data_IF_101545291212
#
_entry.id   IF_101545291212
#
_cell.length_a   1.000
_cell.length_b   1.000
_cell.length_c   1.000
_cell.angle_alpha   90.00
_cell.angle_beta   90.00
_cell.angle_gamma   90.00
#
_symmetry.space_group_name_H-M   'P 1'
#
loop_
_entity.id
_entity.type
_entity.pdbx_description
1 polymer ?
#
# COMPACT_ATOMS: atom_id res chain seq x y z
N UNK A 1 -4.78 -41.32 -6.92
CA UNK A 1 -5.41 -41.55 -8.36
C UNK A 1 -5.77 -40.13 -8.50
N UNK A 2 -5.21 -40.02 -9.76
CA UNK A 2 -5.06 -40.32 -10.86
C UNK A 2 -6.56 -39.54 -11.41
N UNK A 3 -6.76 -38.66 -12.59
CA UNK A 3 -5.83 -38.48 -14.01
C UNK A 3 -5.70 -37.25 -14.12
N UNK A 4 -4.44 -36.81 -14.49
CA UNK A 4 -4.50 -35.84 -16.00
C UNK A 4 -4.88 -36.02 -17.03
N UNK A 5 -5.64 -34.59 -17.22
CA UNK A 5 -5.25 -34.59 -18.98
C UNK A 5 -5.88 -32.98 -19.32
N UNK A 6 -4.93 -32.22 -19.93
CA UNK A 6 -5.39 -30.90 -20.46
C UNK A 6 -5.94 -30.75 -22.00
N UNK A 7 -6.70 -30.05 -22.10
CA UNK A 7 -7.41 -29.98 -23.38
C UNK A 7 -6.67 -28.35 -24.16
N UNK A 8 -5.83 -28.70 -25.35
CA UNK A 8 -5.33 -28.30 -26.20
C UNK A 8 -6.79 -27.83 -26.78
N UNK A 9 -6.57 -26.24 -27.71
CA UNK A 9 -6.92 -25.49 -28.52
C UNK A 9 -7.42 -26.37 -29.62
N UNK A 10 -8.55 -25.90 -30.16
CA UNK A 10 -8.93 -26.24 -31.14
C UNK A 10 -10.40 -25.35 -31.88
N UNK A 11 -9.29 -24.55 -33.07
CA UNK A 11 -10.49 -23.96 -34.18
C UNK A 11 -9.65 -24.16 -35.64
N UNK A 12 -10.54 -24.70 -35.98
CA UNK A 12 -10.21 -24.49 -37.91
C UNK A 12 -10.54 -23.26 -38.74
N UNK A 13 -9.90 -22.85 -39.94
CA UNK A 13 -10.10 -23.57 -41.26
C UNK A 13 -9.46 -23.23 -42.65
N UNK A 14 -8.64 -23.23 -43.53
CA UNK A 14 -8.90 -23.77 -44.34
C UNK A 14 -9.81 -22.38 -45.21
N UNK A 15 -9.06 -22.00 -46.79
CA UNK A 15 -8.19 -22.70 -47.54
C UNK A 15 -8.46 -21.47 -49.16
N UNK A 16 -7.18 -21.24 -49.51
CA UNK A 16 -7.39 -21.37 -51.07
C UNK A 16 -7.92 -19.32 -51.18
N UNK A 17 -7.09 -18.72 -52.08
CA UNK A 17 -6.66 -18.44 -53.56
C UNK A 17 -6.16 -18.00 -54.02
N UNK A 18 -5.44 -18.66 -55.29
CA UNK A 18 -4.19 -17.88 -56.35
C UNK A 18 -4.63 -16.75 -57.51
N UNK A 19 -4.03 -16.44 -57.39
CA UNK A 19 -3.91 -15.15 -58.82
C UNK A 19 -2.73 -14.54 -59.11
N UNK A 20 -1.79 -14.93 -59.66
CA UNK A 20 -1.08 -14.43 -61.23
C UNK A 20 -1.38 -12.63 -60.87
N UNK A 21 -0.29 -11.76 -61.14
CA UNK A 21 0.35 -10.52 -61.12
C UNK A 21 0.54 -10.50 -62.99
N UNK A 22 0.12 -10.49 -63.89
CA UNK A 22 0.82 -10.41 -65.03
C UNK A 22 0.82 -8.28 -65.23
N UNK A 23 2.16 -8.33 -65.42
CA UNK A 23 2.77 -7.32 -66.48
C UNK A 23 1.81 -6.04 -66.84
N UNK A 24 2.19 -4.87 -66.73
CA UNK A 24 1.96 -3.57 -67.40
C UNK A 24 3.25 -2.89 -67.30
N UNK A 25 4.56 -2.93 -67.92
CA UNK A 25 5.09 -2.14 -69.36
C UNK A 25 4.71 -0.62 -68.73
N UNK A 26 6.36 -0.28 -68.70
CA UNK A 26 6.52 1.29 -68.35
C UNK A 26 7.78 1.80 -68.20
N UNK A 27 8.65 1.10 -69.05
CA UNK A 27 10.25 2.60 -69.74
C UNK A 27 9.66 2.32 -71.21
N UNK A 28 10.11 3.82 -71.98
CA UNK A 28 11.23 4.76 -71.40
C UNK A 28 10.31 5.91 -72.33
N UNK A 29 11.45 6.75 -72.94
CA UNK A 29 12.18 6.91 -73.47
C UNK A 29 13.62 7.92 -72.52
N UNK A 30 14.51 7.34 -72.62
CA UNK A 30 16.32 8.14 -72.25
C UNK A 30 16.30 9.28 -73.56
N UNK A 31 15.42 10.27 -73.53
CA UNK A 31 15.98 10.73 -74.93
C UNK A 31 17.16 10.95 -75.39
N UNK A 32 17.53 10.35 -76.51
CA UNK A 32 18.58 10.29 -77.24
C UNK A 32 19.33 12.10 -77.45
N UNK A 33 20.60 12.01 -76.90
CA UNK A 33 21.40 13.05 -77.43
C UNK A 33 21.31 12.96 -78.68
N UNK A 34 20.09 13.41 -79.57
CA UNK A 34 20.66 14.09 -80.53
C UNK A 34 21.76 14.79 -80.69
N UNK A 35 22.91 14.46 -81.04
CA UNK A 35 23.49 16.06 -81.27
C UNK A 35 23.09 16.43 -82.94
N UNK A 36 22.05 17.10 -82.73
CA UNK A 36 22.27 18.78 -83.80
C UNK A 36 22.99 19.49 -83.87
N UNK A 37 24.05 19.05 -84.38
CA UNK A 37 25.60 19.54 -84.72
C UNK A 37 24.46 20.75 -85.99
N UNK A 38 23.73 21.65 -85.56
CA UNK A 38 23.32 22.96 -86.40
C UNK A 38 24.52 23.39 -86.87
N UNK A 39 24.22 22.88 -88.41
CA UNK A 39 24.94 23.48 -89.38
C UNK A 39 25.75 24.75 -89.02
N UNK A 40 27.25 25.07 -89.18
CA UNK A 40 27.55 26.59 -88.92
C UNK A 40 27.40 26.32 -90.65
N UNK A 41 26.58 27.21 -91.22
CA UNK A 41 26.15 27.79 -92.20
C UNK A 41 27.24 29.00 -92.32
N UNK A 42 28.04 28.39 -93.00
CA UNK A 42 29.59 28.69 -93.65
C UNK A 42 28.93 30.47 -93.72
N UNK A 43 29.26 31.44 -92.74
CA UNK A 43 29.66 33.01 -93.31
C UNK A 43 31.16 32.56 -94.11
N UNK A 44 31.10 32.68 -95.42
CA UNK A 44 32.70 33.03 -96.05
C UNK A 44 32.83 34.07 -95.07
N UNK A 45 33.94 33.42 -94.60
CA UNK A 45 34.73 34.73 -94.30
C UNK A 45 35.88 34.75 -95.37
N UNK A 46 34.95 35.91 -95.91
CA UNK A 46 36.05 36.58 -97.41
C UNK A 46 37.28 36.90 -96.71
N UNK A 47 38.37 36.60 -97.32
CA UNK A 47 39.14 36.58 -96.61
C UNK A 47 39.63 38.86 -96.90
N UNK A 48 39.75 38.92 -95.61
CA UNK A 48 40.25 40.75 -95.85
C UNK A 48 41.18 40.99 -96.55
N UNK A 49 41.34 41.11 -97.87
CA UNK A 49 42.46 41.51 -98.88
C UNK A 49 42.33 43.41 -98.34
N UNK A 50 43.44 43.44 -97.69
CA UNK A 50 43.42 44.68 -97.40
C UNK A 50 44.77 45.01 -98.84
N UNK A 51 44.21 45.29 -99.91
CA UNK A 51 44.77 45.53 -100.95
C UNK A 51 44.17 47.72 -101.11
N UNK A 52 45.16 48.74 -101.39
CA UNK A 52 44.66 50.04 -101.47
C UNK A 52 44.15 49.81 -102.68
N UNK A 53 42.92 50.13 -103.19
CA UNK A 53 41.61 50.37 -104.04
C UNK A 53 42.66 51.13 -105.12
N UNK A 54 42.09 50.79 -106.20
CA UNK A 54 42.73 51.64 -107.79
C UNK A 54 41.86 53.12 -107.19
N UNK A 55 42.72 54.31 -108.02
CA UNK A 55 42.06 55.56 -107.40
C UNK A 55 41.06 56.12 -107.92
N UNK A 56 40.76 55.09 -109.32
CA UNK A 56 39.66 55.12 -110.19
C UNK A 56 38.17 54.89 -109.52
N UNK A 57 38.75 53.78 -108.55
CA UNK A 57 37.48 52.86 -107.67
C UNK A 57 37.20 53.75 -106.28
N UNK A 58 38.57 54.17 -105.87
CA UNK A 58 38.26 55.22 -104.93
C UNK A 58 37.19 56.12 -105.09
N UNK A 59 37.92 56.79 -105.99
CA UNK A 59 36.62 57.68 -106.32
C UNK A 59 35.03 57.64 -106.70
N UNK A 60 35.10 56.30 -107.68
CA UNK A 60 33.38 55.79 -107.91
C UNK A 60 33.36 55.77 -106.63
N UNK A 61 33.67 54.69 -105.81
CA UNK A 61 32.84 54.47 -104.30
C UNK A 61 32.61 55.47 -103.24
N UNK A 62 33.86 56.73 -103.34
CA UNK A 62 33.26 58.13 -102.62
C UNK A 62 32.21 58.79 -103.10
N UNK A 63 32.15 58.40 -104.52
CA UNK A 63 30.57 59.34 -105.06
C UNK A 63 30.15 58.64 -104.60
N UNK A 64 29.72 57.63 -104.74
CA UNK A 64 28.51 56.30 -103.88
C UNK A 64 28.29 56.65 -102.37
N UNK A 65 29.47 57.06 -101.41
CA UNK A 65 29.12 56.85 -100.06
C UNK A 65 28.78 58.66 -100.06
N UNK A 66 29.45 59.16 -100.89
CA UNK A 66 29.21 60.82 -100.28
C UNK A 66 27.18 60.98 -100.77
N UNK A 67 26.83 60.22 -102.15
CA UNK A 67 25.33 59.96 -102.01
C UNK A 67 24.70 59.13 -101.15
N UNK A 68 25.19 58.35 -100.47
CA UNK A 68 24.54 57.76 -99.37
C UNK A 68 24.60 58.65 -97.68
N UNK A 69 25.41 59.30 -97.69
CA UNK A 69 25.38 60.10 -96.48
C UNK A 69 24.51 61.24 -96.46
N UNK A 70 24.28 61.27 -97.98
CA UNK A 70 23.46 62.68 -97.85
C UNK A 70 21.55 62.27 -97.86
N UNK A 71 21.56 61.12 -98.26
CA UNK A 71 20.69 60.25 -98.64
C UNK A 71 20.12 59.86 -96.75
N UNK A 72 21.15 59.33 -95.89
CA UNK A 72 21.01 59.54 -94.44
C UNK A 72 20.83 60.79 -94.12
N UNK A 73 21.45 62.19 -94.12
CA UNK A 73 21.00 63.50 -93.81
C UNK A 73 19.58 63.53 -94.06
N UNK A 74 18.73 63.02 -95.64
CA UNK A 74 17.92 63.09 -95.74
C UNK A 74 16.71 62.68 -95.41
N UNK A 75 16.84 61.58 -94.46
CA UNK A 75 16.70 60.61 -93.53
C UNK A 75 16.26 61.11 -92.31
N UNK A 76 17.13 61.75 -91.99
CA UNK A 76 17.56 62.92 -90.39
C UNK A 76 16.29 63.85 -90.65
N UNK A 77 16.17 64.74 -91.91
CA UNK A 77 15.22 66.06 -91.72
C UNK A 77 14.00 65.23 -92.11
N UNK A 78 13.62 63.81 -92.37
CA UNK A 78 12.04 63.23 -92.88
C UNK A 78 11.73 62.99 -91.49
N UNK A 79 12.89 62.00 -90.48
CA UNK A 79 12.33 61.81 -89.13
C UNK A 79 13.02 62.24 -88.02
N UNK A 80 13.34 63.59 -87.87
CA UNK A 80 13.82 64.36 -86.58
C UNK A 80 13.02 64.08 -85.32
N UNK A 81 13.78 63.48 -84.40
CA UNK A 81 13.59 63.07 -82.98
C UNK A 81 12.80 64.84 -82.48
N UNK A 82 12.25 65.52 -82.72
CA UNK A 82 12.03 66.72 -82.02
C UNK A 82 10.25 66.93 -81.49
N UNK A 83 10.11 66.16 -80.16
CA UNK A 83 8.60 66.17 -79.63
C UNK A 83 9.26 67.22 -78.44
N UNK A 84 9.76 68.24 -77.94
CA UNK A 84 10.16 68.80 -76.93
C UNK A 84 10.57 70.35 -76.72
N UNK A 85 10.44 71.01 -77.95
CA UNK A 85 10.59 72.61 -77.48
C UNK A 85 9.71 73.55 -77.63
N UNK A 86 9.02 73.69 -77.12
CA UNK A 86 7.88 75.23 -76.97
C UNK A 86 7.91 75.35 -75.16
N UNK A 87 8.55 75.13 -74.40
CA UNK A 87 8.44 76.60 -73.34
C UNK A 87 9.68 76.98 -72.97
N UNK A 88 10.02 78.36 -73.16
CA UNK A 88 10.84 79.07 -71.95
C UNK A 88 11.31 80.91 -72.81
N UNK A 89 10.37 81.36 -72.40
CA UNK A 89 10.71 82.71 -72.40
C UNK A 89 9.78 83.44 -70.38
N UNK A 90 10.80 83.58 -69.72
CA UNK A 90 10.79 83.81 -68.58
C UNK A 90 11.73 83.85 -67.76
N UNK A 91 12.67 85.03 -67.78
CA UNK A 91 13.42 85.94 -66.79
C UNK A 91 14.37 84.60 -65.46
N UNK A 92 15.77 85.34 -65.95
CA UNK A 92 16.35 85.43 -64.84
C UNK A 92 17.05 84.84 -63.72
N UNK A 93 18.02 84.37 -63.42
CA UNK A 93 18.77 85.39 -62.12
C UNK A 93 19.28 84.11 -60.98
N UNK A 94 20.61 84.13 -61.05
CA UNK A 94 21.30 84.03 -59.61
C UNK A 94 21.49 82.70 -59.43
N UNK A 95 23.13 82.00 -59.42
CA UNK A 95 24.14 82.03 -57.98
C UNK A 95 24.03 80.61 -57.54
N UNK A 96 24.75 79.39 -58.20
CA UNK A 96 26.48 79.37 -57.69
C UNK A 96 26.21 78.54 -56.42
N UNK A 97 27.63 77.61 -56.55
CA UNK A 97 28.24 76.98 -55.35
C UNK A 97 27.72 75.36 -55.03
N UNK A 98 29.11 74.57 -55.59
CA UNK A 98 29.53 73.46 -54.87
C UNK A 98 28.69 72.87 -53.99
N UNK A 99 29.15 71.28 -53.69
CA UNK A 99 30.56 70.76 -53.65
C UNK A 99 30.04 68.83 -53.76
N UNK A 100 31.24 68.37 -53.82
CA UNK A 100 31.49 67.24 -53.89
C UNK A 100 30.72 65.86 -53.26
N UNK A 101 30.67 64.94 -53.67
CA UNK A 101 31.22 63.73 -53.47
C UNK A 101 31.44 62.98 -52.15
N UNK A 102 31.01 62.26 -51.72
CA UNK A 102 32.01 60.76 -52.27
C UNK A 102 31.21 59.52 -51.78
N UNK A 103 31.82 58.07 -52.65
CA UNK A 103 31.44 57.07 -52.31
C UNK A 103 31.00 56.57 -51.17
N UNK A 104 30.26 55.59 -51.16
CA UNK A 104 31.12 53.87 -50.95
C UNK A 104 30.07 52.88 -50.76
N UNK A 105 29.65 51.87 -50.94
CA UNK A 105 29.02 50.70 -51.09
C UNK A 105 28.98 50.11 -50.10
N UNK A 106 28.11 49.06 -49.37
CA UNK A 106 28.27 47.50 -49.02
C UNK A 106 27.07 47.45 -49.09
N UNK A 107 26.93 45.93 -49.55
CA UNK A 107 25.98 45.48 -49.56
C UNK A 107 25.37 44.24 -48.73
N UNK A 108 24.33 43.51 -49.03
CA UNK A 108 23.72 42.57 -48.29
C UNK A 108 22.82 42.48 -47.31
N UNK A 109 21.51 42.08 -48.12
CA UNK A 109 20.59 40.57 -47.75
C UNK A 109 20.23 40.10 -46.75
N UNK A 110 18.55 40.10 -45.96
CA UNK A 110 18.10 38.94 -45.93
C UNK A 110 17.00 39.35 -45.57
N UNK A 111 15.46 38.88 -45.94
CA UNK A 111 14.27 38.27 -45.45
C UNK A 111 14.64 37.45 -43.96
N UNK A 112 13.43 36.79 -43.63
CA UNK A 112 12.03 36.78 -43.65
C UNK A 112 10.89 36.77 -43.17
N UNK A 113 9.93 36.75 -43.52
CA UNK A 113 8.48 36.61 -43.09
C UNK A 113 8.32 35.09 -42.14
N UNK A 114 7.27 34.84 -41.31
CA UNK A 114 5.85 34.71 -41.03
C UNK A 114 5.50 34.52 -39.89
N UNK A 115 4.11 33.93 -39.33
CA UNK A 115 2.94 33.83 -40.47
C UNK A 115 1.43 34.57 -39.62
N UNK A 116 0.54 34.39 -40.61
CA UNK A 116 -0.74 34.40 -40.25
C UNK A 116 -1.64 33.33 -41.22
N UNK A 117 -2.23 32.87 -40.46
CA UNK A 117 -3.00 31.39 -41.10
C UNK A 117 -4.47 32.17 -40.78
N UNK A 118 -5.49 32.02 -41.77
CA UNK A 118 -6.88 31.43 -41.88
C UNK A 118 -7.58 30.73 -42.52
N UNK A 119 -8.30 29.71 -41.96
CA UNK A 119 -9.06 29.39 -43.22
C UNK A 119 -10.84 28.92 -42.58
N UNK A 120 -11.90 29.19 -43.64
CA UNK A 120 -13.04 28.91 -43.54
C UNK A 120 -14.35 29.58 -43.61
N UNK A 121 -14.83 30.35 -44.50
CA UNK A 121 -16.63 30.09 -45.01
C UNK A 121 -17.67 30.65 -43.94
N UNK A 122 -18.57 31.00 -44.44
CA UNK A 122 -19.07 31.60 -45.82
C UNK A 122 -20.41 32.45 -45.64
N UNK A 123 -20.67 33.55 -45.54
CA UNK A 123 -22.05 34.37 -45.82
C UNK A 123 -22.39 35.31 -46.65
N UNK A 124 -23.80 35.59 -47.13
CA UNK A 124 -24.46 35.89 -48.46
C UNK A 124 -25.01 37.60 -48.31
N UNK A 125 -24.80 38.00 -49.18
CA UNK A 125 -25.60 39.22 -49.90
C UNK A 125 -24.59 40.69 -50.24
N UNK A 126 -24.93 40.86 -51.31
CA UNK A 126 -25.15 42.19 -51.95
C UNK A 126 -24.14 43.59 -51.52
N UNK A 127 -24.01 44.10 -52.38
CA UNK A 127 -23.58 45.70 -52.21
C UNK A 127 -22.11 45.77 -52.41
N UNK A 128 -21.59 45.85 -53.67
CA UNK A 128 -20.95 46.90 -54.44
C UNK A 128 -20.16 46.57 -56.03
N UNK A 129 -21.14 45.74 -56.92
CA UNK A 129 -20.37 45.57 -57.93
C UNK A 129 -20.12 46.66 -59.04
N UNK A 130 -20.86 48.11 -58.66
CA UNK A 130 -20.68 49.31 -59.17
C UNK A 130 -19.59 50.24 -58.80
N UNK A 131 -18.66 49.93 -57.91
CA UNK A 131 -17.04 50.69 -58.16
C UNK A 131 -15.93 50.28 -58.71
N UNK A 132 -15.81 48.90 -59.44
CA UNK A 132 -14.59 48.12 -59.82
C UNK A 132 -14.97 48.15 -61.21
N UNK A 133 -16.09 48.47 -62.20
CA UNK A 133 -15.87 48.61 -63.69
C UNK A 133 -15.74 50.16 -63.96
N UNK A 134 -16.05 51.56 -63.07
CA UNK A 134 -15.53 52.48 -63.53
C UNK A 134 -14.17 52.66 -63.42
N UNK A 135 -13.63 52.01 -62.91
CA UNK A 135 -11.69 52.38 -62.84
C UNK A 135 -11.15 51.24 -63.75
N UNK A 136 -11.78 50.02 -63.96
CA UNK A 136 -11.07 49.29 -65.17
C UNK A 136 -11.20 50.05 -67.03
N UNK A 137 -12.93 50.27 -66.80
CA UNK A 137 -12.75 51.49 -67.76
C UNK A 137 -11.47 52.72 -68.51
N UNK A 138 -11.36 53.45 -66.77
CA UNK A 138 -10.08 54.52 -67.16
C UNK A 138 -8.53 53.87 -67.37
N UNK A 139 -8.43 52.70 -66.57
CA UNK A 139 -7.26 52.12 -66.71
C UNK A 139 -6.47 51.45 -68.12
N UNK A 140 -7.72 51.08 -68.58
CA UNK A 140 -7.96 50.01 -70.05
C UNK A 140 -7.85 51.44 -71.29
N UNK A 141 -8.50 52.42 -71.02
CA UNK A 141 -8.08 53.57 -71.95
C UNK A 141 -6.68 54.60 -72.23
N UNK A 142 -6.20 54.66 -71.05
CA UNK A 142 -4.86 55.75 -71.40
C UNK A 142 -3.83 54.32 -70.98
N UNK A 143 -3.61 53.13 -70.66
CA UNK A 143 -2.32 52.49 -71.13
C UNK A 143 -2.61 51.58 -72.27
N UNK A 144 -3.19 51.54 -73.01
CA UNK A 144 -2.99 51.52 -74.88
C UNK A 144 -2.20 52.01 -75.50
N UNK A 145 -2.43 53.35 -75.26
CA UNK A 145 -1.55 54.22 -76.36
C UNK A 145 -0.36 54.75 -75.57
N UNK A 146 -0.56 54.27 -74.53
CA UNK A 146 0.97 54.82 -74.00
C UNK A 146 2.22 54.17 -74.14
N UNK A 147 1.79 52.25 -74.11
CA UNK A 147 2.73 51.38 -74.39
C UNK A 147 2.97 51.85 -76.11
N UNK A 148 2.03 51.48 -76.74
CA UNK A 148 2.51 51.41 -78.37
C UNK A 148 3.49 52.92 -78.42
N UNK A 149 3.12 54.13 -77.94
CA UNK A 149 3.88 55.69 -77.90
C UNK A 149 5.21 55.20 -77.58
N UNK A 150 5.50 54.79 -76.35
CA UNK A 150 6.34 54.18 -75.46
C UNK A 150 7.33 53.37 -76.45
N UNK A 151 7.08 52.04 -77.29
CA UNK A 151 7.67 51.52 -78.13
C UNK A 151 7.97 52.41 -79.20
N UNK A 152 6.86 52.80 -79.91
CA UNK A 152 7.14 54.39 -81.03
C UNK A 152 8.49 55.05 -80.94
N UNK A 153 8.72 55.52 -79.57
CA UNK A 153 9.90 56.18 -79.26
C UNK A 153 11.08 55.61 -78.76
N UNK A 154 10.57 54.76 -78.42
CA UNK A 154 12.05 53.88 -78.41
C UNK A 154 12.89 53.16 -79.41
N UNK A 155 12.06 52.89 -80.79
CA UNK A 155 11.97 52.48 -81.65
C UNK A 155 12.54 53.60 -82.14
N UNK A 156 12.05 54.30 -82.62
CA UNK A 156 12.41 56.29 -83.24
C UNK A 156 14.00 56.71 -82.69
N UNK A 157 13.82 56.08 -81.18
CA UNK A 157 15.55 56.01 -80.66
C UNK A 157 16.34 55.48 -81.32
N UNK A 158 16.14 54.04 -81.43
CA UNK A 158 16.65 53.42 -81.65
C UNK A 158 17.39 53.34 -83.50
N UNK A 159 16.40 53.82 -84.25
CA UNK A 159 16.54 53.89 -85.46
C UNK A 159 17.41 55.38 -85.46
N UNK A 160 17.07 56.13 -85.04
CA UNK A 160 17.99 57.29 -84.88
C UNK A 160 19.71 57.24 -84.16
N UNK A 161 19.91 56.56 -83.38
CA UNK A 161 21.00 55.94 -83.30
C UNK A 161 21.61 54.89 -84.01
N UNK A 162 21.11 53.93 -84.47
CA UNK A 162 21.31 53.28 -85.66
C UNK A 162 21.80 54.36 -86.76
N UNK A 163 20.96 55.39 -87.40
CA UNK A 163 21.39 55.78 -88.22
C UNK A 163 22.70 56.77 -87.82
N UNK A 164 22.60 57.53 -87.31
CA UNK A 164 23.82 57.90 -86.57
C UNK A 164 25.45 57.22 -86.63
N UNK A 165 24.87 55.75 -86.12
CA UNK A 165 26.62 54.71 -86.06
C UNK A 165 26.73 54.69 -87.67
N UNK A 166 25.62 54.42 -88.60
CA UNK A 166 26.18 54.27 -89.60
C UNK A 166 26.33 55.30 -90.62
N UNK A 167 26.20 56.66 -90.32
CA UNK A 167 26.61 57.85 -90.46
C UNK A 167 28.16 58.12 -90.57
N UNK A 168 28.51 57.89 -88.90
CA UNK A 168 29.83 57.85 -88.38
C UNK A 168 30.59 56.90 -88.99
N UNK A 169 30.01 55.77 -89.48
CA UNK A 169 31.16 54.81 -89.93
C UNK A 169 31.27 55.09 -91.53
N UNK A 170 29.90 55.49 -92.24
CA UNK A 170 30.45 55.65 -93.77
C UNK A 170 31.01 57.06 -93.45
N UNK A 171 31.09 58.07 -93.10
CA UNK A 171 31.81 59.36 -92.94
C UNK A 171 33.60 58.87 -92.69
N UNK A 172 33.31 57.98 -91.61
CA UNK A 172 34.64 57.70 -91.69
C UNK A 172 35.73 56.56 -92.24
N UNK A 173 34.76 56.21 -93.31
CA UNK A 173 34.92 55.00 -94.30
C UNK A 173 35.44 56.28 -95.64
N UNK A 174 34.64 56.72 -95.21
CA UNK A 174 34.97 58.10 -96.94
C UNK A 174 36.00 58.78 -96.63
N UNK A 175 36.28 59.19 -95.50
CA UNK A 175 37.75 59.79 -94.91
C UNK A 175 39.11 58.88 -95.13
N UNK A 176 38.42 57.74 -94.63
CA UNK A 176 39.80 56.67 -94.85
C UNK A 176 40.07 56.21 -96.34
N UNK A 177 39.27 56.35 -97.18
CA UNK A 177 39.05 56.03 -98.72
C UNK A 177 40.13 57.45 -98.88
N UNK A 178 39.78 58.60 -99.14
CA UNK A 178 40.54 59.44 -99.54
C UNK A 178 41.60 59.70 -98.81
N UNK A 179 41.98 59.09 -97.51
CA UNK A 179 43.27 59.79 -97.16
C UNK A 179 44.03 58.69 -97.59
N UNK A 180 43.67 57.18 -97.28
CA UNK A 180 44.56 56.05 -97.59
C UNK A 180 44.31 55.06 -98.52
N UNK A 181 43.18 55.06 -98.88
CA UNK A 181 42.94 54.50 -100.37
C UNK A 181 42.11 52.96 -99.21
N UNK A 182 41.91 52.86 -98.21
CA UNK A 182 41.40 51.41 -97.54
C UNK A 182 40.27 51.89 -97.01
N UNK A 183 39.51 50.66 -96.17
CA UNK A 183 38.28 50.54 -95.32
C UNK A 183 38.31 49.76 -94.46
N UNK A 184 39.75 50.01 -93.60
CA UNK A 184 39.61 49.15 -92.19
C UNK A 184 38.66 49.54 -91.26
N UNK A 185 38.12 50.65 -90.98
CA UNK A 185 36.78 51.26 -90.21
C UNK A 185 35.64 50.59 -90.29
N UNK A 186 35.23 50.62 -91.46
CA UNK A 186 34.40 49.73 -91.62
C UNK A 186 34.45 48.19 -91.22
N UNK A 187 35.35 47.83 -91.36
CA UNK A 187 35.55 46.26 -91.08
C UNK A 187 35.54 46.07 -89.59
N UNK A 188 36.24 46.68 -88.86
CA UNK A 188 36.20 46.86 -87.61
C UNK A 188 35.26 46.91 -87.27
N UNK A 189 34.54 47.80 -87.75
CA UNK A 189 33.29 48.08 -86.74
C UNK A 189 32.25 46.69 -87.35
N UNK A 190 32.58 46.41 -88.33
CA UNK A 190 31.65 45.18 -88.32
C UNK A 190 32.03 43.98 -87.95
N UNK A 191 33.20 43.77 -87.52
CA UNK A 191 33.49 42.77 -86.52
C UNK A 191 33.49 42.86 -85.03
N UNK A 192 33.28 44.20 -84.91
CA UNK A 192 32.31 44.58 -83.23
C UNK A 192 30.97 44.28 -83.10
N UNK A 193 30.42 44.31 -84.39
CA UNK A 193 28.65 43.90 -84.40
C UNK A 193 28.60 42.55 -84.70
N UNK A 194 29.40 41.51 -85.41
CA UNK A 194 30.14 40.27 -85.45
C UNK A 194 29.65 39.66 -84.13
N UNK A 195 30.67 40.51 -82.87
CA UNK A 195 31.13 39.77 -82.07
C UNK A 195 29.55 40.28 -80.95
N UNK A 196 29.42 41.58 -80.91
CA UNK A 196 28.30 41.80 -80.27
C UNK A 196 26.69 40.46 -80.27
N UNK A 197 26.82 40.35 -81.77
CA UNK A 197 25.77 39.84 -82.18
C UNK A 197 25.71 38.28 -81.56
N UNK A 198 27.01 37.54 -81.39
CA UNK A 198 27.63 36.79 -80.54
C UNK A 198 27.07 37.05 -79.16
N UNK A 199 28.03 37.83 -78.64
CA UNK A 199 27.55 37.98 -77.51
C UNK A 199 26.14 38.11 -77.17
N UNK A 200 25.13 38.21 -78.05
CA UNK A 200 23.60 38.38 -77.70
C UNK A 200 22.90 37.16 -77.76
N UNK A 201 23.12 36.44 -78.66
CA UNK A 201 23.20 35.11 -78.39
C UNK A 201 23.45 33.97 -77.34
N UNK A 202 24.56 34.62 -76.89
CA UNK A 202 25.01 33.51 -75.59
C UNK A 202 24.12 34.12 -74.36
N UNK A 203 24.08 35.68 -74.43
CA UNK A 203 23.31 35.71 -72.97
C UNK A 203 21.78 35.20 -73.04
N UNK A 204 21.10 35.07 -74.43
CA UNK A 204 19.86 34.27 -74.66
C UNK A 204 20.14 32.90 -74.24
N UNK A 205 20.45 32.34 -74.48
CA UNK A 205 21.32 30.63 -74.35
C UNK A 205 21.23 30.79 -72.95
N UNK A 206 22.47 31.29 -72.18
CA UNK A 206 22.22 31.61 -70.53
C UNK A 206 20.86 31.67 -69.81
N UNK A 207 19.79 32.72 -70.37
CA UNK A 207 18.48 33.16 -69.79
C UNK A 207 18.09 32.17 -69.78
N UNK A 208 17.67 31.43 -71.16
CA UNK A 208 16.86 30.03 -71.44
C UNK A 208 17.56 29.14 -70.64
N UNK A 209 18.55 28.76 -70.38
CA UNK A 209 19.14 27.31 -69.56
C UNK A 209 18.43 27.72 -67.91
N UNK A 210 18.75 29.38 -67.47
CA UNK A 210 18.58 29.69 -66.36
C UNK A 210 17.21 29.69 -65.81
N UNK A 211 15.91 30.06 -67.02
CA UNK A 211 14.75 29.72 -66.91
C UNK A 211 14.32 28.35 -66.78
N UNK A 212 15.45 27.38 -67.52
CA UNK A 212 14.78 26.11 -67.83
C UNK A 212 15.21 25.63 -66.00
N UNK A 213 16.19 26.12 -65.80
CA UNK A 213 16.76 25.31 -63.85
C UNK A 213 15.91 26.00 -62.75
N UNK A 214 15.51 27.53 -63.46
CA UNK A 214 14.02 27.75 -62.37
C UNK A 214 13.35 26.91 -62.20
N UNK A 215 12.51 26.52 -63.63
CA UNK A 215 11.35 25.56 -63.45
C UNK A 215 11.50 24.58 -62.81
N UNK A 216 12.77 23.76 -63.03
CA UNK A 216 12.83 22.24 -62.50
C UNK A 216 13.08 22.36 -61.08
N UNK A 217 13.82 23.61 -60.49
CA UNK A 217 13.66 23.88 -58.74
C UNK A 217 12.80 24.57 -58.33
N UNK A 218 11.68 24.63 -59.45
CA UNK A 218 10.40 24.88 -58.87
C UNK A 218 9.52 23.45 -58.38
N UNK A 219 9.75 22.59 -59.57
CA UNK A 219 8.96 21.30 -59.59
C UNK A 219 9.49 20.55 -58.81
N UNK A 220 10.89 20.69 -58.17
CA UNK A 220 11.54 19.97 -56.75
C UNK A 220 11.00 20.62 -55.60
N UNK A 221 10.88 21.64 -55.50
CA UNK A 221 10.33 22.44 -54.41
C UNK A 221 8.90 21.92 -54.34
N UNK A 222 8.20 21.80 -55.42
CA UNK A 222 6.69 21.65 -55.12
C UNK A 222 6.67 20.39 -54.62
N UNK A 223 7.53 19.08 -54.98
CA UNK A 223 7.63 17.97 -54.77
C UNK A 223 7.78 17.71 -53.30
N UNK A 224 8.93 17.89 -53.12
CA UNK A 224 9.32 18.09 -51.63
C UNK A 224 8.49 18.45 -50.71
N UNK A 225 7.59 19.86 -51.26
CA UNK A 225 6.47 20.04 -49.90
C UNK A 225 5.47 18.92 -50.12
N UNK A 226 4.88 18.50 -51.38
CA UNK A 226 4.14 17.14 -51.34
C UNK A 226 4.38 16.39 -50.64
N UNK A 227 5.81 15.62 -50.85
CA UNK A 227 6.59 14.14 -50.00
C UNK A 227 6.29 15.08 -48.16
N UNK A 228 6.59 16.01 -48.09
CA UNK A 228 6.74 16.58 -46.71
C UNK A 228 4.93 16.70 -46.18
N UNK A 229 4.36 16.94 -46.53
CA UNK A 229 2.34 16.95 -46.12
C UNK A 229 2.04 15.50 -46.27
N UNK A 230 2.26 14.50 -47.06
CA UNK A 230 1.99 13.03 -47.23
C UNK A 230 2.54 12.25 -46.08
N UNK A 231 4.20 12.53 -46.02
CA UNK A 231 5.07 12.18 -44.88
C UNK A 231 4.48 12.79 -43.04
N UNK A 232 3.73 14.05 -43.26
CA UNK A 232 2.71 14.57 -42.20
C UNK A 232 1.80 14.21 -42.09
N UNK A 233 1.24 13.28 -42.92
CA UNK A 233 -0.23 12.59 -42.63
C UNK A 233 -0.43 11.43 -42.29
N UNK A 234 0.78 10.87 -43.16
CA UNK A 234 0.91 9.48 -42.99
C UNK A 234 1.26 9.01 -41.39
N UNK A 235 2.15 9.96 -40.36
CA UNK A 235 2.83 9.87 -39.61
C UNK A 235 1.58 10.73 -38.45
N UNK A 236 0.58 11.85 -38.83
CA UNK A 236 -0.70 11.29 -38.07
C UNK A 236 -1.50 10.16 -38.03
N UNK A 237 -1.66 9.76 -39.04
CA UNK A 237 -2.41 8.23 -39.19
C UNK A 237 -1.80 7.52 -38.10
N UNK A 238 -0.82 7.22 -38.03
CA UNK A 238 0.01 6.36 -36.98
C UNK A 238 -0.41 7.10 -35.73
N UNK A 239 0.17 8.13 -35.59
CA UNK A 239 -0.24 8.75 -34.03
C UNK A 239 -1.47 8.14 -33.68
N UNK A 240 -2.68 8.83 -34.57
CA UNK A 240 -4.25 8.19 -34.41
C UNK A 240 -4.34 7.20 -33.85
N UNK A 241 -3.80 6.09 -34.61
CA UNK A 241 -3.72 4.65 -34.30
C UNK A 241 -3.39 4.50 -33.12
N UNK A 242 -2.24 4.50 -32.47
CA UNK A 242 -1.14 4.37 -31.41
C UNK A 242 -2.15 4.93 -30.14
N UNK A 243 -3.24 5.99 -30.51
CA UNK A 243 -3.87 6.76 -29.72
C UNK A 243 -5.43 5.80 -29.39
N UNK A 244 -5.88 5.48 -30.58
CA UNK A 244 -6.59 4.41 -29.96
C UNK A 244 -6.49 2.64 -29.76
N UNK A 245 -4.99 2.42 -30.06
CA UNK A 245 -4.75 1.15 -29.21
C UNK A 245 -4.50 1.41 -27.62
N UNK A 246 -3.81 2.95 -27.10
CA UNK A 246 -3.90 3.06 -25.86
C UNK A 246 -5.32 2.73 -25.32
N UNK A 247 -6.30 3.77 -26.10
CA UNK A 247 -7.09 3.59 -24.96
C UNK A 247 -8.64 2.41 -25.09
N UNK A 248 -7.90 1.68 -26.11
CA UNK A 248 -8.31 0.17 -26.18
C UNK A 248 -7.42 -0.58 -25.02
N UNK A 249 -6.39 -0.14 -25.11
CA UNK A 249 -5.94 -1.30 -23.97
C UNK A 249 -6.21 -0.82 -22.46
N UNK A 250 -6.28 0.94 -22.31
CA UNK A 250 -6.95 0.81 -21.09
C UNK A 250 -8.10 0.31 -21.19
N UNK A 251 -9.09 0.67 -21.50
CA UNK A 251 -10.65 0.13 -21.38
C UNK A 251 -10.51 -1.13 -21.07
N UNK A 252 -9.74 -2.37 -21.61
CA UNK A 252 -9.64 -3.65 -21.56
C UNK A 252 -8.70 -4.15 -19.86
N UNK A 253 -7.67 -3.28 -19.90
CA UNK A 253 -7.23 -3.77 -18.68
C UNK A 253 -8.12 -3.10 -17.16
N UNK A 254 -9.07 -1.93 -17.48
CA UNK A 254 -9.60 -1.03 -16.62
C UNK A 254 -10.70 -2.27 -16.75
N UNK A 255 -11.37 -2.93 -17.15
CA UNK A 255 -12.60 -4.06 -17.21
C UNK A 255 -12.05 -5.32 -16.76
N UNK A 256 -10.98 -5.61 -16.72
CA UNK A 256 -10.06 -7.07 -16.27
C UNK A 256 -10.14 -6.64 -14.81
N UNK A 257 -9.65 -5.23 -14.10
CA UNK A 257 -9.19 -5.16 -12.69
C UNK A 257 -10.83 -5.08 -11.96
N UNK A 258 -11.32 -4.74 -13.23
CA UNK A 258 -12.74 -4.21 -12.26
C UNK A 258 -13.42 -5.47 -12.30
N UNK A 259 -13.09 -6.91 -12.86
CA UNK A 259 -13.50 -8.04 -13.23
C UNK A 259 -12.42 -8.81 -12.24
N UNK A 260 -12.10 -8.76 -12.05
CA UNK A 260 -10.60 -9.75 -10.74
C UNK A 260 -11.24 -9.08 -9.46
N UNK A 261 -10.93 -7.99 -9.02
CA UNK A 261 -11.65 -7.58 -8.04
C UNK A 261 -13.16 -7.87 -7.89
N UNK A 262 -13.48 -7.86 -8.32
CA UNK A 262 -15.08 -8.41 -7.96
C UNK A 262 -14.87 -9.68 -7.66
N UNK A 263 -14.36 -10.93 -8.74
CA UNK A 263 -14.19 -12.22 -8.35
C UNK A 263 -13.44 -12.88 -7.33
N UNK A 264 -12.31 -12.03 -6.78
CA UNK A 264 -11.49 -12.05 -5.50
C UNK A 264 -12.35 -11.53 -4.47
N UNK A 265 -12.68 -10.51 -4.55
CA UNK A 265 -14.26 -10.06 -3.11
C UNK A 265 -15.00 -11.12 -2.99
N UNK A 266 -15.58 -11.79 -4.20
CA UNK A 266 -16.80 -12.92 -4.20
C UNK A 266 -16.11 -14.12 -3.57
N UNK A 267 -14.95 -14.28 -3.85
CA UNK A 267 -14.32 -15.78 -3.11
C UNK A 267 -13.78 -15.30 -1.53
N UNK A 268 -13.89 -13.97 -1.64
CA UNK A 268 -13.30 -13.42 0.39
C UNK A 268 -14.64 -13.79 0.84
N UNK A 269 -15.74 -12.80 0.26
CA UNK A 269 -16.55 -13.53 0.92
C UNK A 269 -17.86 -14.79 0.82
N UNK A 270 -17.42 -15.72 -0.11
CA UNK A 270 -17.75 -16.53 -0.07
C UNK A 270 -16.81 -17.62 0.97
N UNK A 271 -16.13 -17.11 0.96
CA UNK A 271 -14.93 -18.42 1.93
C UNK A 271 -14.95 -17.71 4.05
N UNK A 272 -15.61 -16.39 3.44
CA UNK A 272 -16.00 -15.88 4.74
C UNK A 272 -17.37 -16.39 4.98
N UNK A 273 -18.38 -16.23 4.29
CA UNK A 273 -19.72 -16.87 4.83
C UNK A 273 -19.72 -18.90 5.15
N UNK A 274 -18.44 -18.93 4.34
CA UNK A 274 -18.46 -20.60 4.80
C UNK A 274 -18.07 -20.93 6.62
N UNK A 275 -16.76 -20.08 6.80
CA UNK A 275 -16.06 -19.87 7.88
C UNK A 275 -17.30 -19.00 9.37
N UNK A 276 -18.27 -17.96 8.85
CA UNK A 276 -18.86 -17.69 9.88
C UNK A 276 -20.08 -19.02 10.32
N UNK A 277 -20.79 -19.86 9.51
CA UNK A 277 -21.65 -20.93 9.36
C UNK A 277 -20.75 -21.96 10.16
N UNK A 278 -19.40 -22.25 9.79
CA UNK A 278 -18.93 -23.31 11.07
C UNK A 278 -18.55 -22.59 12.21
N UNK A 279 -18.13 -21.45 12.55
CA UNK A 279 -18.16 -21.15 13.51
C UNK A 279 -19.53 -20.62 14.33
N UNK A 280 -20.46 -20.69 14.01
CA UNK A 280 -21.93 -20.74 14.20
C UNK A 280 -22.13 -21.62 15.02
N UNK A 281 -22.03 -22.94 13.96
CA UNK A 281 -22.30 -24.53 14.44
C UNK A 281 -21.71 -24.66 15.56
N UNK A 282 -20.69 -24.22 15.86
CA UNK A 282 -19.28 -24.50 16.91
C UNK A 282 -20.25 -23.58 18.12
N UNK A 283 -20.34 -22.62 18.10
CA UNK A 283 -20.88 -21.57 19.15
C UNK A 283 -22.37 -22.12 19.43
N UNK A 284 -22.98 -22.90 18.72
CA UNK A 284 -24.29 -23.56 19.43
C UNK A 284 -24.20 -25.03 19.93
N UNK A 285 -23.08 -25.87 19.70
CA UNK A 285 -22.50 -26.63 19.98
C UNK A 285 -21.49 -26.36 21.80
N UNK A 286 -21.03 -25.28 21.69
CA UNK A 286 -20.57 -24.91 22.71
C UNK A 286 -21.70 -24.37 24.23
N UNK A 287 -22.76 -23.84 23.24
CA UNK A 287 -23.79 -22.92 24.24
C UNK A 287 -24.83 -24.72 24.51
N UNK A 288 -25.18 -25.71 23.71
CA UNK A 288 -25.97 -27.13 24.35
C UNK A 288 -24.67 -27.96 25.04
N UNK A 289 -23.02 -28.07 25.19
CA UNK A 289 -22.07 -28.55 26.21
C UNK A 289 -22.29 -27.58 27.19
N UNK A 290 -22.42 -26.34 27.29
CA UNK A 290 -22.74 -25.60 28.35
C UNK A 290 -23.73 -25.89 29.23
N UNK A 291 -25.32 -25.99 28.81
CA UNK A 291 -26.78 -26.23 29.44
C UNK A 291 -26.63 -27.92 29.70
N UNK A 292 -25.56 -28.50 29.08
CA UNK A 292 -25.60 -30.02 29.53
C UNK A 292 -24.54 -30.01 30.82
N UNK A 293 -24.05 -29.08 31.02
CA UNK A 293 -22.73 -29.09 32.26
C UNK A 293 -23.68 -28.69 33.36
N UNK A 294 -23.83 -27.20 33.15
CA UNK A 294 -25.06 -26.84 33.83
C UNK A 294 -26.00 -27.88 34.25
N UNK A 295 -27.05 -28.37 33.43
CA UNK A 295 -27.74 -29.62 34.56
C UNK A 295 -26.91 -30.62 35.35
N UNK A 296 -26.13 -31.08 34.88
CA UNK A 296 -24.99 -32.13 35.78
C UNK A 296 -25.00 -31.59 36.96
N UNK A 297 -24.31 -30.70 36.41
CA UNK A 297 -23.86 -29.79 38.37
C UNK A 297 -24.71 -29.81 39.15
N UNK A 298 -26.00 -29.38 38.62
CA UNK A 298 -26.99 -29.34 39.38
C UNK A 298 -28.19 -30.88 40.29
N UNK A 299 -27.59 -31.43 39.46
CA UNK A 299 -28.33 -33.31 39.27
C UNK A 299 -26.65 -33.79 40.54
N UNK A 300 -25.80 -33.14 40.13
CA UNK A 300 -24.48 -33.64 41.22
C UNK A 300 -25.21 -33.02 42.67
N UNK A 301 -25.03 -31.73 42.33
CA UNK A 301 -25.53 -30.99 43.63
C UNK A 301 -26.52 -31.33 44.91
N UNK A 302 -27.66 -31.75 43.80
CA UNK A 302 -29.21 -32.00 44.43
C UNK A 302 -28.56 -33.73 45.11
N UNK A 303 -27.51 -34.84 44.39
CA UNK A 303 -27.31 -35.88 45.14
C UNK A 303 -26.60 -35.66 46.03
N UNK A 304 -25.60 -34.52 46.01
CA UNK A 304 -24.39 -34.54 47.20
C UNK A 304 -25.23 -34.24 48.31
N UNK A 305 -25.83 -33.41 48.45
CA UNK A 305 -26.94 -32.63 49.53
C UNK A 305 -27.92 -34.04 49.52
N UNK A 306 -28.28 -34.99 49.16
CA UNK A 306 -28.88 -35.95 49.52
C UNK A 306 -28.30 -36.86 50.48
N UNK A 307 -26.94 -37.43 49.98
CA UNK A 307 -25.99 -38.24 50.51
C UNK A 307 -25.38 -37.13 52.19
N UNK A 308 -25.17 -36.14 51.73
CA UNK A 308 -25.07 -35.22 53.32
C UNK A 308 -25.86 -35.41 54.36
N UNK A 309 -27.51 -35.11 53.87
CA UNK A 309 -28.52 -35.57 54.60
C UNK A 309 -28.46 -36.77 55.64
N UNK A 310 -28.43 -38.12 54.64
CA UNK A 310 -28.45 -39.12 54.54
C UNK A 310 -27.25 -39.61 55.86
N UNK A 311 -25.83 -38.96 55.39
CA UNK A 311 -25.13 -38.99 56.39
C UNK A 311 -25.10 -38.66 58.07
N UNK A 312 -25.44 -37.39 57.94
CA UNK A 312 -26.07 -36.43 59.24
C UNK A 312 -27.12 -37.39 60.13
N UNK A 313 -27.63 -38.09 59.32
CA UNK A 313 -28.73 -38.81 60.15
C UNK A 313 -28.20 -39.86 60.54
N UNK A 314 -26.97 -40.75 59.60
CA UNK A 314 -26.15 -41.91 60.36
C UNK A 314 -25.20 -41.43 61.53
N UNK A 315 -24.63 -40.21 61.45
CA UNK A 315 -24.24 -39.62 62.28
C UNK A 315 -24.87 -39.30 63.87
N UNK A 316 -26.07 -38.45 63.46
CA UNK A 316 -27.19 -38.28 64.85
C UNK A 316 -27.25 -39.78 65.29
N UNK A 317 -27.70 -40.59 64.35
CA UNK A 317 -27.87 -42.01 65.21
C UNK A 317 -26.50 -42.61 65.92
N UNK A 318 -25.46 -42.39 65.60
CA UNK A 318 -24.00 -43.13 65.89
C UNK A 318 -23.98 -42.04 67.08
N UNK A 319 -24.15 -40.65 67.64
CA UNK A 319 -23.66 -40.33 68.81
C UNK A 319 -25.14 -40.44 69.75
N UNK A 320 -26.25 -40.90 69.05
CA UNK A 320 -27.42 -41.26 70.35
C UNK A 320 -26.59 -42.68 71.51
N UNK A 321 -26.31 -43.84 70.06
CA UNK A 321 -25.89 -44.84 70.61
C UNK A 321 -24.52 -44.80 71.55
N UNK A 322 -23.69 -43.79 70.94
CA UNK A 322 -22.48 -43.53 72.20
C UNK A 322 -22.54 -43.38 73.23
N UNK A 323 -23.94 -41.95 73.17
CA UNK A 323 -24.10 -41.03 74.50
C UNK A 323 -24.71 -42.52 75.81
N UNK A 324 -25.73 -43.38 74.72
CA UNK A 324 -26.27 -44.31 75.87
C UNK A 324 -25.14 -45.11 76.02
N UNK A 325 -24.60 -45.52 75.00
CA UNK A 325 -23.47 -46.79 75.72
C UNK A 325 -22.56 -46.22 76.95
N UNK A 326 -22.08 -45.02 76.76
CA UNK A 326 -21.78 -43.91 77.93
C UNK A 326 -22.21 -43.96 79.03
N UNK A 327 -23.25 -43.27 79.22
CA UNK A 327 -24.50 -43.54 80.17
C UNK A 327 -24.66 -45.04 80.93
N UNK A 328 -24.79 -45.98 80.25
CA UNK A 328 -25.18 -47.49 80.63
C UNK A 328 -23.87 -47.96 80.98
N UNK A 329 -22.51 -47.63 80.66
CA UNK A 329 -21.38 -48.30 80.98
C UNK A 329 -20.64 -47.38 82.61
N UNK A 330 -21.16 -46.34 82.42
CA UNK A 330 -21.49 -45.16 84.02
C UNK A 330 -22.01 -45.88 84.64
N UNK A 331 -23.45 -45.95 84.69
CA UNK A 331 -24.31 -46.28 85.55
C UNK A 331 -23.59 -48.02 85.82
N UNK A 332 -23.40 -48.91 85.23
CA UNK A 332 -22.90 -49.91 85.28
C UNK A 332 -21.52 -50.22 86.71
N UNK A 333 -20.94 -49.16 86.13
CA UNK A 333 -19.73 -48.91 86.92
C UNK A 333 -20.08 -48.26 88.15
N UNK A 334 -20.72 -47.46 88.69
CA UNK A 334 -21.47 -46.75 89.60
C UNK A 334 -22.07 -48.09 90.55
N UNK A 335 -23.17 -49.11 89.78
CA UNK A 335 -23.71 -50.16 90.32
C UNK A 335 -22.40 -50.78 91.12
N UNK A 336 -21.69 -51.72 90.19
CA UNK A 336 -20.35 -52.12 90.71
C UNK A 336 -19.62 -51.24 91.93
N UNK A 337 -19.29 -50.10 91.62
CA UNK A 337 -18.44 -49.59 92.88
C UNK A 337 -19.54 -49.27 93.64
N UNK A 338 -20.36 -49.01 93.70
CA UNK A 338 -21.98 -49.43 95.15
C UNK A 338 -21.69 -51.02 96.07
N UNK A 339 -21.72 -51.39 95.05
CA UNK A 339 -21.42 -53.71 95.53
C UNK A 339 -20.27 -53.45 95.99
N UNK A 340 -18.88 -53.25 96.00
CA UNK A 340 -17.69 -53.19 96.27
C UNK A 340 -17.64 -52.30 97.09
N UNK A 341 -18.22 -50.87 97.57
CA UNK A 341 -18.71 -50.46 98.61
C UNK A 341 -19.23 -50.90 99.69
N UNK A 342 -20.58 -51.65 99.65
CA UNK A 342 -21.14 -52.30 100.43
C UNK A 342 -20.31 -54.13 101.07
N UNK A 343 -19.86 -54.83 100.08
CA UNK A 343 -18.92 -55.87 100.05
C UNK A 343 -17.58 -55.72 101.47
N UNK A 344 -17.14 -54.17 100.66
CA UNK A 344 -16.12 -53.66 102.05
C UNK A 344 -16.60 -53.80 103.13
N UNK A 345 -17.17 -52.33 103.60
CA UNK A 345 -18.65 -52.52 104.69
C UNK A 345 -18.90 -53.63 104.95
N UNK A 346 -20.11 -54.75 104.74
CA UNK A 346 -19.84 -55.94 105.16
C UNK A 346 -18.49 -56.85 105.81
N UNK A 347 -17.14 -56.56 105.21
CA UNK A 347 -16.19 -57.31 105.65
C UNK A 347 -15.66 -56.65 106.47
N UNK A 348 -15.63 -55.18 106.50
CA UNK A 348 -15.65 -54.59 107.96
C UNK A 348 -16.47 -55.48 109.19
N UNK A 349 -17.58 -54.78 108.77
CA UNK A 349 -18.68 -55.46 110.29
C UNK A 349 -18.02 -56.61 110.53
N UNK A 350 -17.87 -57.77 109.60
CA UNK A 350 -17.05 -59.37 109.35
C UNK A 350 -15.99 -59.40 110.75
N UNK A 351 -15.33 -58.35 109.83
CA UNK A 351 -13.83 -58.41 111.16
C UNK A 351 -13.87 -57.81 112.52
N UNK A 352 -14.72 -56.87 112.63
CA UNK A 352 -15.36 -55.90 113.99
C UNK A 352 -15.80 -56.97 114.99
N UNK A 353 -16.57 -58.01 114.15
CA UNK A 353 -17.57 -59.10 114.93
C UNK A 353 -16.46 -60.11 115.34
N UNK A 354 -15.45 -60.78 114.21
CA UNK A 354 -14.47 -61.78 114.55
C UNK A 354 -13.55 -61.22 115.72
N UNK A 355 -13.20 -59.92 115.78
CA UNK A 355 -12.72 -58.93 116.67
C UNK A 355 -13.27 -58.78 118.44
N UNK A 356 -14.20 -58.64 118.00
CA UNK A 356 -15.49 -58.34 119.47
C UNK A 356 -15.34 -60.03 120.23
N UNK A 357 -15.30 -61.09 119.03
CA UNK A 357 -15.59 -62.29 119.73
C UNK A 357 -14.09 -63.12 120.28
N UNK A 358 -13.05 -62.64 119.47
CA UNK A 358 -11.81 -63.00 120.27
C UNK A 358 -11.70 -62.20 121.39
N UNK A 359 -11.85 -61.12 121.56
CA UNK A 359 -11.95 -60.21 122.87
C UNK A 359 -12.42 -60.78 123.96
N UNK A 360 -14.28 -61.38 123.39
CA UNK A 360 -14.82 -62.59 124.43
C UNK A 360 -14.28 -63.35 124.92
N UNK A 361 -13.83 -63.95 123.95
CA UNK A 361 -12.89 -65.68 123.99
C UNK A 361 -11.82 -65.28 124.87
N UNK A 362 -11.23 -64.17 124.82
CA UNK A 362 -10.01 -63.62 126.11
C UNK A 362 -10.54 -63.08 127.25
N UNK A 363 -11.35 -62.42 127.20
CA UNK A 363 -12.19 -62.40 128.78
C UNK A 363 -12.81 -63.52 129.04
N UNK A 364 -13.09 -64.64 128.74
CA UNK A 364 -13.62 -65.97 129.31
C UNK A 364 -12.43 -66.49 129.59
N UNK A 365 -11.00 -66.86 128.64
CA UNK A 365 -9.79 -67.49 129.41
C UNK A 365 -9.58 -66.51 130.24
N UNK A 366 -9.45 -65.48 130.67
CA UNK A 366 -8.68 -64.92 131.44
C UNK A 366 -10.09 -65.07 133.25
N UNK A 367 -11.25 -64.98 132.98
CA UNK A 367 -12.23 -65.66 133.82
C UNK A 367 -12.04 -66.61 134.11
N UNK A 368 -11.38 -67.84 133.12
CA UNK A 368 -11.51 -69.05 133.91
C UNK A 368 -10.15 -69.43 134.51
N UNK A 369 -8.93 -68.61 133.91
CA UNK A 369 -7.79 -68.72 134.58
C UNK A 369 -8.02 -67.92 136.12
N UNK A 370 -8.53 -66.84 135.94
CA UNK A 370 -8.38 -65.83 137.45
C UNK A 370 -9.47 -66.77 138.82
N UNK A 371 -10.49 -67.82 138.18
CA UNK A 371 -11.24 -68.31 138.73
C UNK A 371 -10.51 -69.53 139.11
N UNK A 372 -9.74 -70.01 138.30
CA UNK A 372 -8.05 -71.03 138.81
C UNK A 372 -7.75 -70.50 139.58
N UNK A 373 -6.74 -69.37 139.47
CA UNK A 373 -6.07 -68.74 140.51
C UNK A 373 -6.85 -68.75 141.81
N UNK A 374 -8.01 -68.38 141.62
CA UNK A 374 -8.60 -68.29 143.41
C UNK A 374 -8.43 -69.03 143.80
N UNK A 375 -9.39 -70.65 143.59
CA UNK A 375 -9.46 -71.61 143.73
C UNK A 375 -8.01 -72.31 144.32
N UNK A 376 -6.89 -71.99 143.47
CA UNK A 376 -5.15 -72.20 144.08
C UNK A 376 -5.09 -71.70 144.99
N UNK A 377 -5.35 -70.27 145.31
CA UNK A 377 -5.18 -69.36 146.27
C UNK A 377 -6.04 -69.89 147.87
N UNK A 378 -7.39 -70.38 147.74
CA UNK A 378 -8.30 -70.87 148.63
C UNK A 378 -7.25 -72.08 149.11
N UNK A 379 -7.45 -72.76 148.05
CA UNK A 379 -6.59 -74.45 148.54
C UNK A 379 -5.20 -74.15 149.37
N UNK A 380 -4.40 -73.17 149.04
CA UNK A 380 -3.33 -72.37 149.72
C UNK A 380 -3.35 -72.56 150.76
N UNK A 381 -4.37 -71.16 151.36
CA UNK A 381 -4.98 -70.44 152.33
C UNK A 381 -5.18 -72.02 153.44
N UNK A 382 -6.34 -72.73 153.10
CA UNK A 382 -6.89 -73.84 153.54
C UNK A 382 -5.51 -74.60 154.40
N UNK A 383 -4.63 -74.91 153.34
CA UNK A 383 -3.63 -75.89 153.91
C UNK A 383 -2.58 -74.77 155.15
N UNK A 384 -2.68 -73.38 154.72
CA UNK A 384 -2.25 -72.42 155.48
C UNK A 384 -3.07 -72.62 157.07
N UNK A 385 -4.18 -72.67 157.19
CA UNK A 385 -4.76 -72.59 157.99
C UNK A 385 -5.00 -74.09 158.42
N UNK A 386 -4.91 -74.96 158.07
CA UNK A 386 -4.27 -76.62 158.76
C UNK A 386 -3.29 -76.67 159.00
N UNK A 387 -2.40 -75.96 159.20
CA UNK A 387 -1.02 -75.83 159.44
C UNK A 387 -0.87 -74.80 161.11
N UNK A 388 -1.70 -73.60 160.47
CA UNK A 388 -1.74 -72.82 161.75
C UNK A 388 -2.69 -73.23 163.01
N UNK A 389 -3.78 -74.39 162.73
CA UNK A 389 -4.53 -74.97 163.52
C UNK A 389 -4.26 -76.41 164.32
N UNK A 390 -3.19 -76.74 163.72
CA UNK A 390 -2.12 -77.55 163.97
C UNK A 390 -1.40 -76.84 165.03
N UNK A 391 -0.71 -75.79 164.95
CA UNK A 391 -0.32 -75.19 165.71
C UNK A 391 -0.46 -74.57 166.91
N UNK A 392 -2.02 -74.37 167.03
CA UNK A 392 -3.05 -73.94 167.72
C UNK A 392 -3.50 -74.94 168.78
N UNK A 393 -3.38 -75.99 168.14
CA UNK A 393 -3.67 -77.32 169.44
C UNK A 393 -2.47 -78.13 169.92
N UNK A 394 -1.23 -77.78 169.11
CA UNK A 394 -0.32 -78.14 169.87
C UNK A 394 0.02 -76.87 171.36
N UNK A 395 -0.36 -75.67 171.03
CA UNK A 395 0.14 -74.78 172.25
C UNK A 395 -1.16 -74.86 173.56
N UNK A 396 -2.30 -75.11 173.05
CA UNK A 396 -3.49 -75.29 173.58
C UNK A 396 -3.51 -76.56 174.57
N UNK A 397 -2.38 -77.74 174.00
CA UNK A 397 -2.18 -78.99 174.75
C UNK A 397 -1.04 -78.78 175.44
N UNK A 398 -0.36 -77.82 175.49
CA UNK A 398 1.14 -77.40 176.48
C UNK A 398 0.47 -76.67 177.51
N UNK A 399 -0.33 -76.08 177.43
CA UNK A 399 -1.11 -74.75 178.24
C UNK A 399 -1.83 -75.36 179.21
N UNK A 400 -1.96 -76.87 178.80
CA UNK A 400 -3.50 -77.09 179.10
C UNK A 400 -2.51 -78.48 180.61
N UNK A 401 -1.13 -78.76 180.24
CA UNK A 401 -0.55 -79.76 181.14
C UNK A 401 0.40 -79.42 181.94
N UNK A 402 -0.11 -77.65 182.40
CA UNK A 402 1.57 -77.25 183.27
C UNK A 402 0.11 -76.59 184.23
N UNK A 403 -1.19 -76.55 184.56
CA UNK A 403 -1.68 -76.07 185.50
C UNK A 403 -1.78 -74.72 186.07
N UNK A 404 -1.84 -73.32 185.17
CA UNK A 404 -1.72 -72.11 185.87
C UNK A 404 -2.91 -71.51 184.69
N UNK A 405 -4.00 -71.17 185.56
CA UNK A 405 -4.95 -70.17 185.49
C UNK A 405 -6.53 -70.57 184.85
N UNK A 406 -7.29 -70.52 185.62
CA UNK A 406 -8.43 -70.15 185.62
C UNK A 406 -9.62 -70.00 184.44
N UNK A 407 -10.37 -71.39 184.38
CA UNK A 407 -11.51 -71.69 183.84
C UNK A 407 -12.90 -71.05 184.06
N UNK A 408 -13.57 -69.94 183.26
CA UNK A 408 -14.57 -69.31 183.33
C UNK A 408 -15.54 -69.23 182.35
N UNK A 409 -17.05 -69.87 182.12
CA UNK A 409 -18.11 -70.06 181.26
C UNK A 409 -18.95 -68.94 182.13
N UNK A 410 -19.43 -67.78 181.47
CA UNK A 410 -20.97 -67.14 181.16
C UNK A 410 -20.93 -67.21 179.43
N UNK A 411 -22.87 -66.97 179.09
CA UNK A 411 -23.51 -67.09 179.88
C UNK A 411 -24.92 -67.09 178.70
N UNK A 412 -25.34 -67.59 178.89
CA UNK A 412 -26.87 -67.89 177.79
C UNK A 412 -28.14 -67.03 177.70
N UNK A 413 -28.66 -66.02 177.31
CA UNK A 413 -29.59 -65.36 177.05
C UNK A 413 -30.93 -66.55 176.11
N UNK A 414 -32.02 -66.58 176.36
CA UNK A 414 -33.45 -66.98 175.67
C UNK A 414 -34.63 -65.80 175.76
N UNK A 415 -34.41 -65.41 175.16
CA UNK A 415 -36.60 -64.69 174.93
C UNK A 415 -37.29 -65.26 173.96
N UNK A 416 -38.41 -66.36 174.16
CA UNK A 416 -39.14 -66.22 173.44
C UNK A 416 -40.11 -65.44 172.64
N UNK A 417 -40.40 -65.09 171.84
CA UNK A 417 -41.65 -66.21 170.92
C UNK A 417 -42.88 -65.10 169.87
N UNK A 418 -42.81 -65.23 169.20
CA UNK A 418 -44.30 -65.16 167.78
C UNK A 418 -43.78 -65.66 166.52
N UNK A 419 -44.91 -66.40 165.99
CA UNK A 419 -45.36 -66.97 164.64
C UNK A 419 -45.77 -65.97 163.93
N UNK A 420 -44.97 -65.93 162.87
CA UNK A 420 -45.68 -66.81 161.54
C UNK A 420 -45.06 -67.43 160.07
N UNK A 421 -45.02 -68.38 160.40
CA UNK A 421 -45.17 -69.34 158.91
C UNK A 421 -45.06 -68.54 157.91
N UNK A 422 -44.12 -68.73 156.74
CA UNK A 422 -44.14 -69.09 155.34
C UNK A 422 -43.12 -69.71 154.67
N UNK A 423 -43.14 -70.86 154.17
CA UNK A 423 -42.03 -71.74 153.49
C UNK A 423 -41.48 -70.85 152.17
N UNK A 424 -40.45 -71.68 151.38
CA UNK A 424 -40.09 -71.63 149.97
C UNK A 424 -38.57 -71.09 149.87
N UNK A 425 -37.62 -71.80 149.94
CA UNK A 425 -36.99 -72.62 148.71
C UNK A 425 -37.37 -72.23 147.44
N UNK A 426 -36.29 -71.24 147.10
CA UNK A 426 -34.94 -71.75 146.27
C UNK A 426 -34.29 -70.55 145.63
N UNK A 427 -32.81 -71.05 145.26
CA UNK A 427 -31.64 -70.23 144.59
C UNK A 427 -32.19 -69.95 143.06
N UNK A 428 -32.20 -68.54 142.48
CA UNK A 428 -31.23 -68.28 142.17
C UNK A 428 -30.95 -67.24 141.68
N UNK A 429 -30.00 -66.48 141.02
CA UNK A 429 -29.17 -65.19 140.63
C UNK A 429 -29.10 -65.20 139.35
N UNK A 430 -30.44 -63.92 138.75
CA UNK A 430 -30.00 -63.42 137.74
C UNK A 430 -30.19 -61.82 137.56
N UNK A 431 -29.50 -61.20 137.76
CA UNK A 431 -29.72 -59.68 137.16
C UNK A 431 -29.22 -59.18 135.69
N UNK A 432 -29.79 -58.54 134.96
CA UNK A 432 -29.25 -57.96 134.05
C UNK A 432 -30.34 -57.36 133.19
N UNK A 433 -31.00 -56.56 132.89
CA UNK A 433 -31.00 -55.27 132.74
C UNK A 433 -30.25 -54.74 131.69
N UNK A 434 -31.59 -53.62 130.85
CA UNK A 434 -31.35 -52.82 129.53
C UNK A 434 -30.38 -52.98 128.10
N UNK A 435 -31.01 -52.60 126.96
CA UNK A 435 -31.33 -51.02 126.98
C UNK A 435 -32.22 -51.50 126.23
#
# INVERSE_FOLDING_TARGET
>A
MGESQPEASNLPSKVWHSEVTVSVIGEPPSAVEEKETAEETDREVIPEIIEPLSILDVLRISTVLEDTTDQLSILNYIMPVQYGRRQSVSMKKNKSLEKLSEASRTSKISSPFLPKEETKLPGIQKGSQFTNEFNKMQDLVFKKPTRQTIMSTEIMKKIQTDRQFFSDIITDTMQELEESGTFTSLLKALGKERENKMHFYDIIAREEKGKKQIRSLQKQLLNVKRERQAEVQSRNEYIAHLKDQLQEMKAKTNMENRYMKKNTELQISQTQKKCNRTEELLLEEIGKLRLKTEEENRIHMEIEMFLRKEQQKLEEKLEFWMEKFDKDTEMKQNELNALKAAKASDLAHLQELAKTIREYEQVIIEDRLEREKTRKKIEQDDLELKSILKLQAWCRGIRVRREIGGFRLPRKDKDDGQDSKGKGKDKDKRKGKNK
#
